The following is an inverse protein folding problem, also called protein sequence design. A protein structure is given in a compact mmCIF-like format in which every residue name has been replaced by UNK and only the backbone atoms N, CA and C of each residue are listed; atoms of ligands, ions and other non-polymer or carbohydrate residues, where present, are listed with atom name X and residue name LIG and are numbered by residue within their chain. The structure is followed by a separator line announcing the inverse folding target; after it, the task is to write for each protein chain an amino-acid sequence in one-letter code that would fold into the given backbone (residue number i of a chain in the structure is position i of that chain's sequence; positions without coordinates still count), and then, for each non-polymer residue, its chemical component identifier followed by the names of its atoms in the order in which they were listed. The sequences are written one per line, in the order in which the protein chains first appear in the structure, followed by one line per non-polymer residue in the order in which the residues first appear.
data_IF_593149081933
#
_entry.id   IF_593149081933
#
_cell.length_a   1.000
_cell.length_b   1.000
_cell.length_c   1.000
_cell.angle_alpha   90.00
_cell.angle_beta   90.00
_cell.angle_gamma   90.00
#
_symmetry.space_group_name_H-M   'P 1'
#
loop_
_entity.id
_entity.type
_entity.pdbx_description
1 polymer ?
#
# COMPACT_ATOMS: atom_id res chain seq x y z
N UNK A 1 -27.90 27.61 -57.16
CA UNK A 1 -27.79 26.13 -56.65
C UNK A 1 -27.65 26.33 -55.04
N UNK A 2 -28.63 26.21 -54.33
CA UNK A 2 -29.09 26.29 -53.18
C UNK A 2 -28.47 25.38 -52.34
N UNK A 3 -27.76 25.83 -51.43
CA UNK A 3 -27.61 24.65 -50.34
C UNK A 3 -28.44 24.97 -48.96
N UNK A 4 -28.90 23.65 -48.99
CA UNK A 4 -30.21 23.23 -47.77
C UNK A 4 -29.40 22.69 -46.69
N UNK A 5 -29.42 23.71 -45.58
CA UNK A 5 -28.58 23.34 -44.07
C UNK A 5 -29.70 22.64 -43.27
N UNK A 6 -29.86 21.36 -43.02
CA UNK A 6 -30.15 20.24 -42.22
C UNK A 6 -29.56 20.71 -40.42
N UNK A 7 -30.36 21.24 -40.09
CA UNK A 7 -30.47 20.97 -38.42
C UNK A 7 -31.05 19.67 -37.62
N UNK A 8 -30.20 18.85 -37.25
CA UNK A 8 -30.45 17.90 -36.31
C UNK A 8 -30.73 18.45 -35.16
N UNK A 9 -31.87 18.53 -34.18
CA UNK A 9 -32.21 18.90 -33.14
C UNK A 9 -32.30 17.62 -32.19
N UNK A 10 -30.92 17.33 -31.51
CA UNK A 10 -30.75 16.16 -30.77
C UNK A 10 -31.74 16.31 -29.22
N UNK A 11 -32.74 15.83 -29.24
CA UNK A 11 -33.54 15.58 -27.73
C UNK A 11 -32.59 15.12 -26.73
N UNK A 12 -32.23 15.64 -25.60
CA UNK A 12 -32.33 14.81 -24.19
C UNK A 12 -32.62 14.47 -23.27
N UNK A 13 -33.28 13.23 -23.13
CA UNK A 13 -34.51 13.32 -22.59
C UNK A 13 -33.38 12.79 -21.33
N UNK A 14 -33.70 13.56 -19.68
CA UNK A 14 -33.25 13.25 -18.70
C UNK A 14 -34.15 11.62 -17.67
N UNK A 15 -33.56 10.72 -18.10
CA UNK A 15 -34.14 9.48 -17.28
C UNK A 15 -33.02 9.04 -15.62
N UNK A 16 -34.07 9.91 -14.82
CA UNK A 16 -33.86 9.81 -13.43
C UNK A 16 -34.23 8.43 -13.17
N UNK A 17 -33.27 7.49 -12.19
CA UNK A 17 -33.95 6.69 -11.48
C UNK A 17 -33.17 6.34 -9.91
N UNK A 18 -33.86 7.06 -9.24
CA UNK A 18 -33.48 6.51 -7.71
C UNK A 18 -33.78 5.43 -7.44
N UNK A 19 -32.89 4.34 -6.65
CA UNK A 19 -32.82 3.62 -6.34
C UNK A 19 -32.33 3.80 -4.86
N UNK A 20 -33.38 3.52 -3.57
CA UNK A 20 -33.02 3.63 -2.35
C UNK A 20 -32.04 1.65 -1.69
N UNK A 21 -31.52 2.04 -0.50
CA UNK A 21 -30.50 1.21 -0.31
C UNK A 21 -31.15 -0.05 0.50
N UNK A 22 -31.70 -1.16 0.24
CA UNK A 22 -32.12 -2.00 1.31
C UNK A 22 -31.27 -2.22 2.68
N UNK A 23 -31.77 -2.05 3.69
CA UNK A 23 -31.34 -2.92 5.14
C UNK A 23 -31.36 -3.76 5.14
N UNK A 24 -30.40 -4.78 5.25
CA UNK A 24 -30.45 -6.40 5.91
C UNK A 24 -29.67 -6.56 7.47
N UNK A 25 -30.48 -6.57 8.15
CA UNK A 25 -30.46 -6.91 9.63
C UNK A 25 -30.25 -8.25 9.52
N UNK A 26 -29.45 -9.31 9.85
CA UNK A 26 -28.88 -10.70 9.96
C UNK A 26 -27.92 -11.04 11.09
N UNK A 27 -28.76 -11.11 12.33
CA UNK A 27 -27.93 -11.68 13.86
C UNK A 27 -28.02 -12.87 13.34
N UNK A 28 -26.41 -13.54 13.01
CA UNK A 28 -26.54 -15.12 13.63
C UNK A 28 -24.97 -15.33 14.63
N UNK A 29 -25.05 -15.38 15.79
CA UNK A 29 -24.36 -15.75 16.57
C UNK A 29 -23.95 -17.44 16.30
N UNK A 30 -22.97 -18.17 15.95
CA UNK A 30 -22.13 -18.85 16.16
C UNK A 30 -20.88 -19.43 17.17
N UNK A 31 -21.53 -20.01 18.18
CA UNK A 31 -20.83 -20.21 19.32
C UNK A 31 -20.27 -21.67 19.00
N UNK A 32 -18.45 -21.70 19.35
CA UNK A 32 -17.99 -22.62 19.28
C UNK A 32 -16.84 -22.51 20.44
N UNK A 33 -17.28 -23.12 21.54
CA UNK A 33 -16.40 -23.91 22.48
C UNK A 33 -15.51 -24.83 22.01
N UNK A 34 -14.04 -24.41 22.35
CA UNK A 34 -13.03 -25.12 22.86
C UNK A 34 -12.25 -24.69 23.69
N UNK A 35 -12.46 -25.84 25.15
CA UNK A 35 -11.73 -25.14 26.38
C UNK A 35 -10.57 -25.93 26.15
N UNK A 36 -9.15 -25.02 26.28
CA UNK A 36 -7.84 -25.96 27.40
C UNK A 36 -7.67 -25.12 28.02
N UNK A 37 -8.52 -25.51 29.23
CA UNK A 37 -7.52 -25.47 30.85
C UNK A 37 -6.00 -25.30 30.94
N UNK A 38 -5.56 -23.66 31.53
CA UNK A 38 -4.70 -24.51 32.20
C UNK A 38 -4.52 -23.46 33.23
N UNK A 39 -4.61 -24.38 34.80
CA UNK A 39 -4.44 -23.17 35.55
C UNK A 39 -3.41 -23.23 36.32
N UNK A 40 -2.98 -21.77 36.71
CA UNK A 40 -2.12 -21.35 37.90
C UNK A 40 -2.25 -20.05 38.08
N UNK A 41 -2.57 -19.96 39.53
CA UNK A 41 -2.41 -18.33 40.26
C UNK A 41 -1.30 -17.81 40.31
N UNK A 42 -1.45 -16.32 40.07
CA UNK A 42 -0.76 -15.57 40.85
C UNK A 42 -1.19 -14.09 40.85
N UNK A 43 -1.39 -13.25 41.94
CA UNK A 43 -2.19 -11.78 42.56
C UNK A 43 -1.25 -11.31 42.03
N UNK A 44 -1.71 -10.06 41.08
CA UNK A 44 -1.39 -8.61 41.67
C UNK A 44 -1.82 -7.71 40.99
N UNK A 45 -3.09 -6.35 41.07
CA UNK A 45 -3.44 -5.74 40.22
C UNK A 45 -2.29 -4.53 40.26
N UNK A 46 -1.81 -3.88 39.27
CA UNK A 46 -0.92 -2.79 38.98
C UNK A 46 -2.19 -2.14 37.62
N UNK A 47 -3.15 -1.38 37.76
CA UNK A 47 -3.08 -0.10 36.98
C UNK A 47 -2.83 -0.23 35.49
N UNK A 48 -4.27 -0.62 34.99
CA UNK A 48 -4.44 0.00 33.64
C UNK A 48 -4.08 1.18 33.20
N UNK A 49 -2.79 0.95 32.16
CA UNK A 49 -2.89 2.53 31.73
C UNK A 49 -3.36 2.25 30.65
N UNK A 50 -4.07 3.36 30.12
CA UNK A 50 -5.03 3.46 28.77
C UNK A 50 -4.06 3.92 28.11
N UNK A 51 -3.21 2.85 27.25
CA UNK A 51 -2.25 3.52 25.72
C UNK A 51 -2.77 4.11 24.86
N UNK A 52 -3.15 5.50 25.24
CA UNK A 52 -3.32 6.26 23.76
C UNK A 52 -2.49 5.70 22.89
N UNK A 53 -3.10 5.62 22.02
CA UNK A 53 -2.21 5.49 20.91
C UNK A 53 -1.46 6.86 20.04
N UNK A 54 -0.23 7.13 20.53
CA UNK A 54 0.70 7.72 20.19
C UNK A 54 0.98 7.27 18.70
N UNK A 55 0.83 7.86 17.59
CA UNK A 55 1.13 7.94 15.87
C UNK A 55 2.39 7.90 16.25
N UNK A 56 3.38 6.98 16.22
CA UNK A 56 4.81 6.76 16.42
C UNK A 56 5.26 7.22 15.06
N UNK A 57 5.93 8.27 15.03
CA UNK A 57 6.76 8.64 14.28
C UNK A 57 7.43 7.55 13.62
N UNK A 58 8.27 7.50 12.03
CA UNK A 58 9.43 6.41 11.74
C UNK A 58 10.50 6.19 12.55
N UNK A 59 10.62 5.23 13.06
CA UNK A 59 11.78 4.90 13.84
C UNK A 59 13.10 5.67 12.84
N UNK A 60 14.49 5.75 13.54
CA UNK A 60 15.52 6.24 13.09
C UNK A 60 16.20 5.51 11.67
N UNK A 61 15.50 4.08 11.62
CA UNK A 61 15.65 3.34 10.68
C UNK A 61 15.26 3.60 9.29
N UNK A 62 14.10 3.81 9.94
CA UNK A 62 13.04 3.79 8.81
C UNK A 62 12.99 5.27 8.28
N UNK A 63 13.01 6.65 8.95
CA UNK A 63 13.69 7.19 8.32
C UNK A 63 14.77 7.60 7.47
N UNK A 64 16.03 7.15 7.69
CA UNK A 64 17.06 7.31 7.60
C UNK A 64 17.02 6.36 5.51
N UNK A 65 15.84 5.02 5.67
CA UNK A 65 15.57 4.71 4.56
C UNK A 65 14.87 5.53 3.29
N UNK A 66 13.94 6.37 4.05
CA UNK A 66 12.93 7.00 3.41
C UNK A 66 13.52 8.55 2.60
N UNK A 67 14.53 9.26 3.89
CA UNK A 67 15.60 9.98 3.26
C UNK A 67 16.31 9.48 2.26
N UNK A 68 17.01 8.58 2.17
CA UNK A 68 17.52 7.84 0.93
C UNK A 68 16.99 7.81 0.17
N UNK A 69 15.68 7.25 -0.37
CA UNK A 69 14.50 6.85 -1.31
C UNK A 69 14.21 8.35 -1.89
N UNK A 70 14.26 9.94 -1.73
CA UNK A 70 13.47 11.11 -1.09
C UNK A 70 14.11 11.36 -2.21
N UNK A 71 16.26 11.19 -2.15
CA UNK A 71 17.08 11.53 -3.08
C UNK A 71 16.90 10.76 -4.66
N UNK A 72 16.01 9.89 -4.74
CA UNK A 72 15.88 9.65 -6.46
C UNK A 72 14.18 9.99 -6.71
N UNK A 73 13.59 10.88 -6.02
CA UNK A 73 12.85 11.11 -6.59
C UNK A 73 12.78 11.96 -8.14
N UNK A 74 12.12 11.45 -9.28
CA UNK A 74 12.20 12.20 -10.35
C UNK A 74 13.28 11.10 -10.96
N UNK A 75 14.27 10.22 -10.65
CA UNK A 75 15.05 9.24 -11.56
C UNK A 75 14.20 8.19 -12.71
N UNK A 76 14.59 8.36 -13.52
CA UNK A 76 14.28 8.04 -14.98
C UNK A 76 13.51 6.24 -14.12
N UNK A 77 12.36 5.64 -15.20
CA UNK A 77 12.16 4.10 -14.84
C UNK A 77 13.22 3.25 -16.14
N UNK A 78 14.28 2.66 -15.72
CA UNK A 78 14.39 1.14 -16.44
C UNK A 78 15.00 0.24 -16.14
N UNK A 79 13.72 -0.93 -16.71
CA UNK A 79 14.14 -2.33 -16.51
C UNK A 79 15.61 -3.03 -16.24
N UNK A 80 15.39 -3.59 -15.28
CA UNK A 80 16.82 -4.16 -14.69
C UNK A 80 17.68 -3.14 -14.11
N UNK A 81 17.41 -1.76 -13.98
CA UNK A 81 17.86 -0.61 -13.67
C UNK A 81 18.46 -0.43 -12.22
N UNK A 82 19.02 -0.16 -11.36
CA UNK A 82 19.56 0.01 -9.84
C UNK A 82 20.40 1.12 -9.41
N UNK A 83 20.53 2.51 -10.32
CA UNK A 83 21.18 3.41 -10.46
C UNK A 83 20.33 4.77 -10.11
N UNK A 84 20.51 5.83 -10.21
CA UNK A 84 19.77 7.24 -10.23
C UNK A 84 19.95 7.45 -12.39
N UNK A 85 20.72 6.66 -13.00
CA UNK A 85 20.46 6.54 -14.45
C UNK A 85 19.37 5.83 -15.10
N UNK A 86 18.47 5.04 -14.12
CA UNK A 86 17.06 4.68 -13.55
C UNK A 86 17.26 3.24 -12.92
N UNK A 87 15.83 3.55 -12.27
CA UNK A 87 15.31 2.42 -11.62
C UNK A 87 13.95 1.37 -12.16
N UNK A 88 14.45 -0.23 -11.87
CA UNK A 88 12.68 -0.51 -11.76
C UNK A 88 12.71 -0.89 -10.54
N UNK A 89 11.30 -1.22 -10.31
CA UNK A 89 10.75 -1.00 -8.86
C UNK A 89 11.42 -1.67 -8.31
N UNK A 90 11.69 -3.19 -8.33
CA UNK A 90 13.02 -3.35 -7.29
C UNK A 90 13.89 -3.45 -7.48
N UNK A 91 14.93 -2.88 -8.06
CA UNK A 91 16.05 -2.62 -8.31
C UNK A 91 16.33 -0.72 -6.84
N UNK A 92 15.09 -0.42 -7.19
CA UNK A 92 15.27 1.07 -6.33
C UNK A 92 14.83 0.47 -4.98
N UNK A 93 13.77 -0.35 -4.43
CA UNK A 93 14.03 -0.65 -3.22
C UNK A 93 15.35 -1.21 -2.78
N UNK A 94 15.62 -2.31 -3.67
CA UNK A 94 16.85 -2.96 -3.17
C UNK A 94 18.28 -2.24 -2.91
N UNK A 95 17.96 -0.61 -3.76
CA UNK A 95 19.30 0.24 -3.65
C UNK A 95 19.37 0.59 -2.18
N UNK A 96 17.82 1.29 -2.37
CA UNK A 96 17.42 2.36 -0.63
C UNK A 96 17.84 1.09 0.49
N UNK A 97 17.61 0.13 0.27
CA UNK A 97 17.93 -0.53 1.35
C UNK A 97 18.97 -0.97 1.26
N UNK A 98 20.15 -1.38 0.83
CA UNK A 98 21.35 -1.53 0.49
C UNK A 98 22.21 -0.51 1.10
N UNK A 99 21.90 0.88 0.51
CA UNK A 99 22.45 1.78 1.43
C UNK A 99 22.11 2.41 3.21
N UNK A 100 21.19 1.22 3.28
CA UNK A 100 21.32 1.24 4.57
C UNK A 100 21.05 0.29 5.32
N UNK A 101 22.22 -0.77 5.05
CA UNK A 101 22.65 -1.95 4.97
C UNK A 101 22.21 -3.19 5.50
N UNK A 102 20.97 -3.19 4.53
CA UNK A 102 19.98 -4.36 4.94
C UNK A 102 19.57 -4.47 3.27
N UNK A 103 20.00 -5.97 3.25
CA UNK A 103 20.65 -6.94 2.27
C UNK A 103 19.32 -7.20 1.59
N UNK A 104 18.36 -7.10 0.48
CA UNK A 104 17.24 -7.64 0.15
C UNK A 104 17.42 -8.70 -1.39
N UNK A 105 17.23 -9.07 -1.94
CA UNK A 105 16.78 -10.17 -3.31
C UNK A 105 16.03 -8.91 -3.99
N UNK A 106 17.10 -9.39 -5.42
CA UNK A 106 16.76 -7.95 -6.37
C UNK A 106 15.54 -8.11 -7.27
N UNK A 107 14.48 -9.45 -7.13
CA UNK A 107 13.01 -9.40 -7.81
C UNK A 107 12.05 -9.13 -6.66
N UNK A 108 11.23 -8.26 -7.39
CA UNK A 108 9.65 -8.32 -6.45
C UNK A 108 9.13 -9.40 -6.23
N UNK A 109 9.16 -10.27 -6.82
CA UNK A 109 8.56 -11.66 -6.73
C UNK A 109 9.46 -12.38 -5.07
N UNK A 110 10.31 -12.50 -4.85
CA UNK A 110 11.57 -12.97 -4.02
C UNK A 110 11.53 -11.93 -2.78
N UNK A 111 11.77 -10.91 -3.17
CA UNK A 111 11.17 -9.51 -2.10
C UNK A 111 10.74 -9.93 -1.36
N UNK A 112 9.26 -10.35 -1.58
CA UNK A 112 8.05 -10.58 -0.81
C UNK A 112 7.57 -11.90 -0.28
N UNK A 113 8.96 -12.45 -0.17
CA UNK A 113 8.96 -13.66 1.16
C UNK A 113 10.05 -13.24 1.92
N UNK A 114 10.78 -12.37 1.94
CA UNK A 114 11.57 -11.48 2.99
C UNK A 114 10.16 -11.01 4.45
N UNK A 115 11.14 -10.52 5.56
CA UNK A 115 10.65 -10.35 6.41
C UNK A 115 9.41 -11.11 6.58
N UNK A 116 8.19 -10.26 7.39
CA UNK A 116 7.16 -10.77 8.27
C UNK A 116 5.73 -9.84 7.54
N UNK A 117 5.06 -10.62 7.13
CA UNK A 117 3.37 -10.39 6.71
C UNK A 117 2.82 -9.42 7.57
N UNK A 118 2.53 -8.22 7.10
CA UNK A 118 1.73 -6.91 8.10
C UNK A 118 0.86 -6.96 7.16
N UNK A 119 -0.37 -6.97 8.52
CA UNK A 119 -1.83 -6.12 7.81
C UNK A 119 -1.91 -4.61 7.81
N UNK A 120 -2.80 -4.42 6.44
CA UNK A 120 -2.39 -3.26 6.26
C UNK A 120 -2.66 -1.69 7.08
N UNK A 121 -3.52 -2.37 7.84
CA UNK A 121 -3.86 -1.01 8.89
C UNK A 121 -2.51 -1.14 10.05
N UNK A 122 -1.77 -1.95 10.16
CA UNK A 122 -0.36 -2.17 10.95
C UNK A 122 1.01 -1.51 10.01
N UNK A 123 0.79 -1.02 8.88
CA UNK A 123 1.86 -0.86 8.24
C UNK A 123 2.62 0.17 9.12
N UNK A 124 3.69 0.91 8.98
CA UNK A 124 4.52 1.18 9.23
C UNK A 124 5.67 2.36 8.33
N UNK A 125 6.08 3.20 8.67
CA UNK A 125 7.00 3.61 7.69
C UNK A 125 8.00 2.72 7.25
N UNK A 126 8.55 2.72 6.08
CA UNK A 126 9.71 1.75 5.40
C UNK A 126 9.08 0.42 5.27
N UNK A 127 7.95 0.06 5.44
CA UNK A 127 7.46 -1.10 5.27
C UNK A 127 7.40 -1.42 3.46
N UNK A 128 6.90 -2.48 3.56
CA UNK A 128 7.21 -3.03 1.79
C UNK A 128 5.72 -3.25 0.96
N UNK A 129 4.87 -2.52 0.31
CA UNK A 129 4.05 -2.50 -0.42
C UNK A 129 4.11 -3.25 -1.72
N UNK A 130 3.66 -4.47 -1.93
CA UNK A 130 3.55 -5.53 -3.02
C UNK A 130 2.12 -5.35 -3.59
N UNK A 131 2.73 -5.41 -5.61
CA UNK A 131 1.55 -5.26 -6.40
C UNK A 131 1.12 -6.21 -7.43
N UNK A 132 0.02 -6.49 -7.74
CA UNK A 132 0.03 -7.08 -9.29
C UNK A 132 -0.49 -6.18 -10.48
N UNK A 133 0.70 -5.50 -10.97
CA UNK A 133 0.35 -4.29 -11.80
C UNK A 133 0.07 -4.91 -13.05
N UNK A 134 0.62 -6.16 -13.03
CA UNK A 134 0.56 -7.26 -14.27
C UNK A 134 -0.83 -7.63 -14.90
N UNK A 135 -1.95 -7.71 -13.63
CA UNK A 135 -3.04 -8.58 -13.51
C UNK A 135 -2.30 -9.56 -12.68
N UNK A 136 -4.05 -10.38 -11.97
CA UNK A 136 -3.64 -11.91 -11.57
C UNK A 136 -3.58 -11.48 -10.16
N UNK A 137 -3.00 -12.35 -9.57
CA UNK A 137 -2.51 -12.55 -8.10
C UNK A 137 -0.84 -12.57 -8.04
N UNK A 138 0.48 -12.47 -9.29
CA UNK A 138 1.16 -12.41 -9.13
C UNK A 138 1.89 -11.42 -8.57
N UNK A 139 2.61 -11.37 -7.56
CA UNK A 139 3.73 -10.01 -7.74
C UNK A 139 4.35 -9.53 -8.70
N UNK A 140 4.10 -8.32 -9.13
CA UNK A 140 4.88 -7.91 -10.70
C UNK A 140 5.76 -6.18 -9.92
N UNK A 141 5.53 -5.90 -8.76
CA UNK A 141 5.81 -4.22 -8.75
C UNK A 141 5.49 -4.51 -6.91
N UNK A 142 6.74 -3.68 -6.29
CA UNK A 142 6.73 -3.02 -4.85
C UNK A 142 7.14 -1.63 -4.51
N UNK A 143 6.98 -1.00 -3.68
CA UNK A 143 7.40 0.18 -2.88
C UNK A 143 7.38 0.23 -1.77
N UNK A 144 8.20 1.27 -1.10
CA UNK A 144 8.20 1.71 0.24
C UNK A 144 7.22 2.41 0.89
N UNK A 145 6.76 1.97 2.20
CA UNK A 145 5.55 2.91 2.88
C UNK A 145 6.43 4.31 3.09
N UNK A 146 6.26 5.46 2.29
CA UNK A 146 5.96 6.86 2.96
C UNK A 146 6.01 7.27 4.07
N UNK A 147 4.51 7.81 3.26
CA UNK A 147 3.77 8.43 4.43
C UNK A 147 2.53 7.67 5.17
N UNK A 148 1.83 7.92 6.40
CA UNK A 148 0.40 7.67 6.89
C UNK A 148 -0.07 8.90 7.52
N UNK A 149 -1.18 9.43 6.68
CA UNK A 149 -1.36 10.85 7.05
C UNK A 149 -2.70 10.24 8.46
N UNK A 150 -2.70 11.65 8.74
CA UNK A 150 -3.42 11.52 10.10
C UNK A 150 -4.85 10.92 10.29
N UNK A 151 -5.79 10.68 8.97
CA UNK A 151 -6.89 10.31 8.65
C UNK A 151 -6.69 9.06 8.13
N UNK A 152 -5.33 8.42 8.08
CA UNK A 152 -4.99 7.15 7.74
C UNK A 152 -5.08 6.80 6.12
N UNK A 153 -4.16 7.81 5.31
CA UNK A 153 -4.30 7.22 3.88
C UNK A 153 -2.96 7.09 3.81
N UNK A 154 -2.41 5.52 2.65
CA UNK A 154 -1.21 5.26 3.38
C UNK A 154 -0.47 5.97 1.49
N UNK A 155 0.77 6.65 1.74
CA UNK A 155 1.08 6.44 0.90
C UNK A 155 2.72 6.21 0.46
N UNK A 156 2.99 5.47 -0.65
CA UNK A 156 4.62 4.75 -1.08
C UNK A 156 5.09 5.32 -1.76
N UNK A 157 6.31 5.15 -1.93
CA UNK A 157 7.22 5.76 -2.84
C UNK A 157 7.78 4.42 -3.88
N UNK A 158 7.69 4.57 -5.03
CA UNK A 158 8.45 3.53 -5.83
C UNK A 158 8.53 4.20 -7.34
N UNK A 159 9.58 2.87 -8.17
CA UNK A 159 10.15 3.58 -9.07
C UNK A 159 8.83 3.01 -10.34
N UNK A 160 8.22 3.86 -10.49
CA UNK A 160 6.56 3.94 -11.42
C UNK A 160 7.17 3.80 -13.37
N UNK A 161 6.65 3.22 -14.27
CA UNK A 161 7.04 2.72 -15.36
C UNK A 161 7.10 4.06 -16.17
N UNK A 162 5.88 4.58 -15.78
CA UNK A 162 5.59 6.18 -17.05
C UNK A 162 6.39 7.21 -16.38
N UNK A 163 6.83 7.53 -14.92
CA UNK A 163 6.90 8.55 -14.53
C UNK A 163 8.71 8.54 -13.53
N UNK A 164 9.01 7.60 -13.78
CA UNK A 164 9.97 6.86 -12.73
C UNK A 164 9.62 7.30 -11.30
N UNK A 165 10.89 7.27 -10.15
CA UNK A 165 10.75 7.63 -9.28
C UNK A 165 9.72 8.36 -8.18
N UNK A 166 8.86 8.20 -7.75
CA UNK A 166 7.41 8.55 -7.31
C UNK A 166 6.60 8.56 -6.20
N UNK A 167 5.99 9.26 -5.30
CA UNK A 167 5.38 9.09 -4.52
C UNK A 167 3.79 8.66 -4.87
N UNK A 168 2.97 7.93 -4.58
CA UNK A 168 1.50 7.51 -5.19
C UNK A 168 0.62 7.17 -3.87
N UNK A 169 -0.44 7.30 -3.84
CA UNK A 169 -1.33 7.35 -2.77
C UNK A 169 -1.76 5.66 -2.72
N UNK A 170 -1.99 4.78 -1.99
CA UNK A 170 -2.26 3.55 -1.89
C UNK A 170 -3.67 3.63 -2.37
N UNK A 171 -4.58 4.82 -2.11
CA UNK A 171 -6.13 5.23 -2.64
C UNK A 171 -6.37 5.24 -3.63
N UNK A 172 -5.56 5.71 -4.92
CA UNK A 172 -5.58 5.72 -5.82
C UNK A 172 -6.41 4.27 -6.65
N UNK A 173 -7.39 4.55 -7.50
CA UNK A 173 -7.94 3.22 -8.04
C UNK A 173 -7.22 2.10 -8.65
N UNK A 174 -6.60 2.38 -9.24
CA UNK A 174 -5.42 1.85 -10.00
C UNK A 174 -4.16 1.10 -8.45
N UNK A 175 -3.72 1.29 -7.47
CA UNK A 175 -2.73 0.96 -7.08
C UNK A 175 -3.95 0.04 -5.61
N UNK A 176 -5.03 0.54 -5.61
CA UNK A 176 -6.05 -0.19 -4.37
C UNK A 176 -6.32 -1.44 -5.11
N UNK A 177 -6.65 -1.42 -6.12
CA UNK A 177 -6.77 -2.89 -7.52
C UNK A 177 -5.48 -3.80 -7.37
N UNK A 178 -4.93 -3.31 -7.82
CA UNK A 178 -3.49 -4.04 -7.37
C UNK A 178 -3.00 -4.24 -6.54
N UNK A 179 -3.05 -4.01 -5.05
CA UNK A 179 -2.49 -4.11 -4.01
C UNK A 179 -2.59 -5.66 -3.48
N UNK A 180 -1.84 -6.12 -3.09
CA UNK A 180 -1.87 -7.74 -2.56
C UNK A 180 -1.63 -8.05 -1.16
N UNK A 181 -0.34 -7.04 -0.70
CA UNK A 181 -0.25 -7.26 0.84
C UNK A 181 0.98 -6.34 1.00
N UNK A 182 1.35 -6.31 2.56
CA UNK A 182 2.47 -5.56 2.79
C UNK A 182 3.60 -6.57 3.91
N UNK A 183 4.86 -6.27 3.86
CA UNK A 183 5.83 -6.88 4.58
C UNK A 183 7.11 -6.03 5.15
N UNK A 184 7.28 -5.97 6.60
CA UNK A 184 8.50 -5.59 7.22
C UNK A 184 9.48 -6.09 7.62
N UNK A 185 10.62 -5.67 6.91
CA UNK A 185 12.01 -6.24 6.61
C UNK A 185 12.49 -5.53 7.67
N UNK A 186 12.69 -4.39 8.53
CA UNK A 186 12.85 -3.47 9.44
C UNK A 186 13.05 -4.20 10.73
#
# INVERSE_FOLDING_TARGET
MKKVLLLAAVTFTLWSCASQPARVSGNKNISNNNSYSYNTNNENPSKSKNKKSSKEGPNAKAASILSDAEKYLGAPYRAGGMTYSGFDCSGFVNTVFAENDIKLTRRSADQAKEGVGINIENVKHGDLLFFATAGGKRVSHVGIVHTITDDGEIKFIHASTSKGVIISSLEEVYWDKAFLFARRVL
#
